data_IF_098011989039
#
_entry.id   IF_098011989039
#
_cell.length_a   1.000
_cell.length_b   1.000
_cell.length_c   1.000
_cell.angle_alpha   90.00
_cell.angle_beta   90.00
_cell.angle_gamma   90.00
#
_symmetry.space_group_name_H-M   'P 1'
#
loop_
_entity.id
_entity.type
_entity.pdbx_description
1 polymer ?
#
# COMPACT_ATOMS: atom_id res chain seq x y z
N UNK A 1 16.39 20.25 -24.81
CA UNK A 1 15.53 21.31 -24.32
C UNK A 1 15.09 21.04 -22.85
N UNK A 2 15.08 21.76 -21.57
CA UNK A 2 14.84 21.43 -20.47
C UNK A 2 12.88 21.76 -20.54
N UNK A 3 12.80 20.58 -21.11
CA UNK A 3 10.52 20.54 -20.68
C UNK A 3 10.04 21.29 -19.39
N UNK A 4 10.79 21.54 -18.57
CA UNK A 4 10.41 22.47 -17.25
C UNK A 4 9.24 23.85 -17.72
N UNK A 5 10.60 24.18 -18.88
CA UNK A 5 9.84 25.45 -19.19
C UNK A 5 9.13 25.89 -20.61
N UNK A 6 8.64 24.72 -21.37
CA UNK A 6 8.07 24.51 -22.99
C UNK A 6 6.70 25.71 -22.63
N UNK A 7 6.74 26.70 -23.58
CA UNK A 7 5.36 27.37 -23.82
C UNK A 7 4.36 27.05 -24.92
N UNK A 8 3.46 27.00 -24.89
CA UNK A 8 2.32 27.27 -25.84
C UNK A 8 2.96 27.23 -27.64
N UNK A 9 3.30 28.32 -27.77
CA UNK A 9 4.51 28.86 -29.25
C UNK A 9 5.22 28.07 -29.64
N UNK A 10 6.26 27.82 -28.11
CA UNK A 10 7.64 26.58 -28.62
C UNK A 10 6.86 25.21 -29.41
N UNK A 11 5.73 24.65 -28.91
CA UNK A 11 5.03 23.14 -28.71
C UNK A 11 4.61 23.56 -30.53
N UNK A 12 4.15 24.42 -31.02
CA UNK A 12 3.63 24.66 -31.95
C UNK A 12 4.61 25.06 -32.91
N UNK A 13 6.12 25.77 -32.83
CA UNK A 13 7.53 25.36 -33.22
C UNK A 13 8.12 24.02 -33.58
N UNK A 14 7.91 23.29 -32.31
CA UNK A 14 7.98 21.73 -33.14
C UNK A 14 7.51 21.02 -33.40
N UNK A 15 6.05 21.14 -33.32
CA UNK A 15 5.10 20.29 -34.56
C UNK A 15 5.17 20.82 -35.99
N UNK A 16 5.73 22.00 -36.37
CA UNK A 16 5.77 22.85 -37.35
C UNK A 16 7.00 22.43 -38.03
N UNK A 17 8.25 22.21 -36.71
CA UNK A 17 9.36 21.47 -37.75
C UNK A 17 9.20 20.68 -37.74
N UNK A 18 8.45 19.15 -37.21
CA UNK A 18 8.03 17.93 -37.51
C UNK A 18 7.09 17.90 -38.82
N UNK A 19 6.70 19.02 -39.69
CA UNK A 19 6.04 19.08 -40.55
C UNK A 19 4.55 18.96 -40.81
N UNK A 20 3.84 18.59 -39.13
CA UNK A 20 2.61 17.77 -39.08
C UNK A 20 1.67 19.13 -38.82
N UNK A 21 0.26 19.37 -39.09
CA UNK A 21 -0.68 20.49 -39.42
C UNK A 21 -1.55 20.19 -38.40
N UNK A 22 -2.42 20.77 -37.82
CA UNK A 22 -3.00 20.96 -36.10
C UNK A 22 -4.37 20.22 -36.63
N UNK A 23 -4.72 19.52 -37.69
CA UNK A 23 -5.69 19.31 -38.40
C UNK A 23 -5.17 17.38 -38.27
N UNK A 24 -4.29 17.05 -38.35
CA UNK A 24 -3.71 16.08 -38.81
C UNK A 24 -2.84 15.54 -36.69
N UNK A 25 -2.01 16.47 -36.26
CA UNK A 25 -2.39 16.17 -35.26
C UNK A 25 -2.95 15.78 -34.16
N UNK A 26 -4.46 16.71 -34.51
CA UNK A 26 -5.24 16.06 -33.64
C UNK A 26 -5.57 14.98 -34.46
N UNK A 27 -6.60 14.30 -35.61
CA UNK A 27 -6.04 12.88 -35.69
C UNK A 27 -5.14 11.88 -35.31
N UNK A 28 -4.26 12.30 -35.26
CA UNK A 28 -2.95 11.06 -34.81
C UNK A 28 -3.19 11.03 -33.17
N UNK A 29 -3.42 12.21 -32.10
CA UNK A 29 -4.05 11.80 -31.06
C UNK A 29 -5.43 11.59 -30.35
N UNK A 30 -6.31 11.91 -31.56
CA UNK A 30 -7.98 11.41 -31.14
C UNK A 30 -8.44 12.71 -30.54
N UNK A 31 -7.95 13.70 -30.65
CA UNK A 31 -8.05 15.27 -29.99
C UNK A 31 -8.80 16.48 -31.25
N UNK A 32 -9.24 16.98 -30.77
CA UNK A 32 -10.03 18.27 -31.82
C UNK A 32 -8.78 19.21 -32.16
N UNK A 33 -9.04 19.43 -33.73
CA UNK A 33 -8.16 20.92 -34.07
C UNK A 33 -8.10 21.93 -33.27
N UNK A 34 -9.18 22.58 -32.66
CA UNK A 34 -9.20 23.60 -31.71
C UNK A 34 -8.39 22.71 -30.06
N UNK A 35 -9.11 22.14 -29.61
CA UNK A 35 -7.75 21.37 -28.69
C UNK A 35 -6.10 21.28 -28.75
N UNK A 36 -5.88 21.26 -30.05
CA UNK A 36 -4.28 21.37 -30.49
C UNK A 36 -4.32 22.86 -30.32
N UNK A 37 -4.91 23.95 -30.77
CA UNK A 37 -4.65 25.09 -31.10
C UNK A 37 -5.09 25.78 -29.86
N UNK A 38 -5.43 25.65 -28.71
CA UNK A 38 -6.03 25.93 -27.46
C UNK A 38 -4.05 25.83 -26.62
N UNK A 39 -3.71 24.64 -26.35
CA UNK A 39 -2.53 24.47 -26.37
C UNK A 39 -1.19 25.07 -26.95
N UNK A 40 -0.98 24.95 -28.20
CA UNK A 40 -0.24 26.05 -28.62
C UNK A 40 -0.34 27.53 -28.22
N UNK A 41 -1.43 28.12 -28.32
CA UNK A 41 -1.77 29.39 -27.78
C UNK A 41 -1.31 30.16 -26.39
N UNK A 42 -1.08 28.93 -25.60
CA UNK A 42 -0.90 28.81 -24.30
C UNK A 42 0.20 29.75 -23.94
N UNK A 43 0.01 31.12 -23.46
CA UNK A 43 1.10 32.03 -23.39
C UNK A 43 2.23 31.69 -22.12
N UNK A 44 1.49 30.78 -20.95
CA UNK A 44 2.66 30.68 -19.91
C UNK A 44 2.95 29.26 -19.68
N UNK A 45 4.23 29.03 -19.40
CA UNK A 45 4.70 27.41 -19.59
C UNK A 45 3.56 26.19 -19.42
N UNK A 46 3.37 25.43 -19.97
CA UNK A 46 3.03 24.33 -19.16
C UNK A 46 3.39 23.41 -18.26
N UNK A 47 2.36 23.47 -17.37
CA UNK A 47 2.25 22.30 -15.61
C UNK A 47 3.20 21.00 -15.85
N UNK A 48 4.10 20.82 -14.79
CA UNK A 48 4.72 19.33 -14.66
C UNK A 48 3.02 17.95 -15.36
N UNK A 49 2.24 18.71 -14.51
CA UNK A 49 0.91 17.60 -14.98
C UNK A 49 0.63 17.50 -16.65
N UNK A 50 0.53 19.05 -17.07
CA UNK A 50 0.15 18.89 -18.73
C UNK A 50 0.99 18.22 -18.79
N UNK A 51 2.21 18.23 -18.77
CA UNK A 51 3.56 17.62 -19.81
C UNK A 51 3.13 15.90 -19.66
N UNK A 52 2.78 15.41 -18.78
CA UNK A 52 1.88 13.55 -18.41
C UNK A 52 0.89 13.43 -19.23
N UNK A 53 0.05 14.24 -18.78
CA UNK A 53 -1.34 13.98 -18.94
C UNK A 53 -2.32 14.38 -20.21
N UNK A 54 -3.36 14.19 -20.87
CA UNK A 54 -4.29 14.61 -21.18
C UNK A 54 -3.38 15.06 -23.14
N UNK A 55 -3.81 16.25 -23.91
CA UNK A 55 -3.36 16.07 -25.17
C UNK A 55 -2.09 16.45 -25.53
N UNK A 56 -0.99 17.80 -24.21
CA UNK A 56 0.04 17.93 -24.96
C UNK A 56 1.39 16.58 -24.34
N UNK A 57 0.58 15.96 -23.24
CA UNK A 57 1.68 14.37 -23.76
C UNK A 57 1.26 13.60 -24.56
N UNK A 58 0.17 13.27 -25.16
CA UNK A 58 0.05 12.53 -26.39
C UNK A 58 0.90 13.33 -27.48
N UNK A 59 0.85 14.96 -27.64
CA UNK A 59 1.69 15.64 -28.82
C UNK A 59 2.85 15.36 -28.54
N UNK A 60 3.37 15.20 -27.93
CA UNK A 60 4.60 15.03 -27.41
C UNK A 60 5.19 13.64 -27.69
N UNK A 61 4.74 12.59 -27.14
CA UNK A 61 4.70 11.59 -27.83
C UNK A 61 4.47 10.95 -29.27
N UNK A 62 3.40 11.09 -29.90
CA UNK A 62 3.78 11.55 -31.62
C UNK A 62 5.06 12.59 -32.25
N UNK A 63 5.57 13.26 -31.14
CA UNK A 63 6.69 14.77 -31.61
C UNK A 63 7.96 13.29 -31.46
N UNK A 64 7.84 12.58 -30.78
CA UNK A 64 8.97 11.69 -30.20
C UNK A 64 9.88 12.70 -29.29
N UNK A 65 9.21 13.73 -28.43
CA UNK A 65 10.09 14.55 -27.37
C UNK A 65 9.65 13.51 -26.42
N UNK A 66 11.03 12.52 -26.07
CA UNK A 66 11.07 11.99 -24.79
C UNK A 66 11.15 12.98 -23.49
N UNK A 67 9.91 12.75 -22.73
CA UNK A 67 9.89 13.14 -21.40
C UNK A 67 10.25 13.02 -20.12
N UNK A 68 11.47 12.87 -20.18
CA UNK A 68 11.98 12.52 -18.50
C UNK A 68 10.98 13.05 -17.89
N UNK A 69 10.74 11.49 -16.68
CA UNK A 69 10.40 11.51 -15.61
C UNK A 69 11.54 12.11 -14.28
N UNK A 70 10.19 13.18 -14.31
CA UNK A 70 10.64 14.28 -12.94
C UNK A 70 10.72 13.08 -12.00
N UNK A 71 12.00 12.55 -12.28
CA UNK A 71 12.60 12.10 -10.89
C UNK A 71 12.67 13.28 -9.96
N UNK A 72 11.54 12.84 -8.96
CA UNK A 72 11.36 14.07 -7.63
C UNK A 72 11.79 12.41 -6.97
N UNK A 73 13.46 11.87 -7.26
CA UNK A 73 13.88 11.09 -6.18
C UNK A 73 13.55 13.06 -5.43
N UNK A 74 12.76 13.00 -4.65
CA UNK A 74 12.93 13.38 -3.05
C UNK A 74 14.16 13.44 -2.75
N UNK A 75 14.85 14.56 -2.83
CA UNK A 75 16.31 14.68 -2.20
C UNK A 75 16.36 14.82 -1.16
N UNK A 76 16.08 13.24 -0.41
CA UNK A 76 16.41 12.97 0.79
C UNK A 76 17.38 13.42 1.58
N UNK A 77 18.53 13.84 0.66
CA UNK A 77 18.55 15.27 1.47
C UNK A 77 17.97 16.01 2.47
N UNK A 78 17.88 15.07 2.99
CA UNK A 78 17.20 15.86 4.65
C UNK A 78 17.90 17.14 5.00
N UNK A 79 17.75 18.06 4.83
CA UNK A 79 19.01 19.17 5.11
C UNK A 79 19.75 18.39 6.79
N UNK A 80 20.19 17.60 7.03
CA UNK A 80 20.66 17.48 8.16
C UNK A 80 21.21 18.25 9.06
N UNK A 81 20.49 19.50 9.56
CA UNK A 81 20.40 20.70 10.31
C UNK A 81 21.32 21.67 9.50
N UNK A 82 21.13 21.36 7.82
CA UNK A 82 22.00 22.22 7.14
C UNK A 82 21.12 23.70 6.16
N UNK A 83 20.07 23.42 6.07
CA UNK A 83 18.52 23.91 5.31
C UNK A 83 17.64 24.34 6.51
N UNK A 84 17.44 25.44 7.15
CA UNK A 84 16.51 25.54 8.03
C UNK A 84 14.92 25.58 7.45
N UNK A 85 14.65 25.71 6.28
CA UNK A 85 13.48 25.98 5.65
C UNK A 85 12.49 24.73 5.39
N UNK A 86 13.57 23.64 4.74
CA UNK A 86 13.33 22.28 5.00
C UNK A 86 13.52 21.59 5.82
N UNK A 87 13.82 21.90 7.08
CA UNK A 87 13.60 20.85 8.19
C UNK A 87 12.65 21.32 8.76
N UNK A 88 12.39 22.41 9.22
CA UNK A 88 10.41 22.99 9.24
C UNK A 88 9.73 22.68 8.29
N UNK A 89 10.26 22.19 7.15
CA UNK A 89 8.61 21.49 6.79
C UNK A 89 8.78 20.50 6.87
N UNK A 90 9.75 19.56 7.09
CA UNK A 90 9.86 18.42 7.42
C UNK A 90 9.38 17.80 8.68
N UNK A 91 9.90 18.49 9.60
CA UNK A 91 9.23 18.55 11.03
C UNK A 91 7.33 18.36 11.06
N UNK A 92 7.14 19.38 10.13
CA UNK A 92 5.70 19.90 9.71
C UNK A 92 5.05 18.16 9.61
N UNK A 93 5.47 17.96 8.14
CA UNK A 93 5.18 16.29 7.63
C UNK A 93 5.31 15.51 8.62
N UNK A 94 6.64 15.55 9.40
CA UNK A 94 6.79 14.33 10.04
C UNK A 94 5.74 14.07 11.42
N UNK A 95 5.30 15.63 11.97
CA UNK A 95 3.86 15.47 12.66
C UNK A 95 2.99 15.44 12.35
N UNK A 96 2.60 15.62 11.08
CA UNK A 96 1.00 15.41 9.88
C UNK A 96 1.20 13.46 10.34
N UNK A 97 1.95 12.95 9.73
CA UNK A 97 2.17 11.40 9.57
C UNK A 97 1.73 10.42 10.76
N UNK A 98 2.94 11.46 11.82
CA UNK A 98 2.12 11.07 13.42
C UNK A 98 1.29 11.10 14.04
N UNK A 99 0.43 12.22 13.31
CA UNK A 99 -1.24 12.66 13.56
C UNK A 99 -1.57 11.37 12.82
N UNK A 100 -1.48 11.17 11.56
CA UNK A 100 -2.12 10.21 10.66
C UNK A 100 -2.11 8.61 11.53
N UNK A 101 -0.59 8.00 11.93
CA UNK A 101 -0.39 6.99 12.42
C UNK A 101 -1.39 6.80 14.18
N UNK A 102 -1.28 8.24 14.46
CA UNK A 102 -2.14 7.81 15.84
C UNK A 102 -3.10 7.60 16.00
N UNK A 103 -3.91 8.35 14.56
CA UNK A 103 -5.45 7.80 14.37
C UNK A 103 -5.61 6.84 13.63
N UNK A 104 -4.54 6.22 13.02
CA UNK A 104 -4.92 4.70 12.51
C UNK A 104 -4.82 3.48 13.74
N UNK A 105 -3.65 4.17 14.47
CA UNK A 105 -3.55 3.29 15.63
C UNK A 105 -4.95 2.95 16.44
N UNK A 106 -5.27 4.09 16.51
CA UNK A 106 -6.70 4.22 17.59
C UNK A 106 -7.67 3.33 16.94
N UNK A 107 -7.70 3.31 15.63
CA UNK A 107 -8.90 2.73 14.83
C UNK A 107 -8.74 1.35 14.63
N UNK A 108 -7.45 0.90 14.51
CA UNK A 108 -7.29 -0.52 14.87
C UNK A 108 -7.60 -1.22 16.20
N UNK A 109 -6.97 -0.22 17.15
CA UNK A 109 -7.18 -0.48 18.91
C UNK A 109 -8.82 -0.67 19.13
N UNK A 110 -9.59 0.00 18.01
CA UNK A 110 -10.66 0.10 18.34
C UNK A 110 -12.02 -1.08 17.30
N UNK A 111 -10.93 -1.62 16.11
CA UNK A 111 -11.46 -2.56 15.84
C UNK A 111 -11.95 -3.84 16.08
N UNK A 112 -13.31 -4.26 15.62
CA UNK A 112 -14.11 -5.76 16.45
C UNK A 112 -14.15 -6.47 14.72
N UNK A 113 -13.76 -8.01 14.89
CA UNK A 113 -13.82 -8.79 13.93
C UNK A 113 -13.90 -10.15 14.38
N UNK A 114 -14.53 -10.81 13.67
CA UNK A 114 -15.55 -12.73 13.60
C UNK A 114 -14.83 -13.19 15.27
N UNK A 115 -15.27 -13.39 16.25
CA UNK A 115 -14.19 -14.27 16.96
C UNK A 115 -13.85 -15.63 16.49
N UNK A 116 -14.68 -15.97 15.66
CA UNK A 116 -14.19 -17.52 15.41
C UNK A 116 -14.10 -18.55 15.87
N UNK A 117 -13.94 -19.24 17.91
CA UNK A 117 -13.30 -19.44 18.44
C UNK A 117 -14.87 -20.84 18.01
N UNK A 118 -13.82 -22.23 18.21
CA UNK A 118 -14.92 -23.28 18.14
C UNK A 118 -15.75 -23.61 19.42
N UNK A 119 -17.10 -23.66 19.36
CA UNK A 119 -18.35 -23.50 20.11
C UNK A 119 -18.38 -25.09 20.55
N UNK A 120 -19.05 -24.89 21.72
CA UNK A 120 -19.64 -26.21 22.12
C UNK A 120 -20.43 -26.90 21.10
N UNK A 121 -21.21 -26.35 20.32
CA UNK A 121 -21.72 -27.02 19.61
C UNK A 121 -21.01 -27.12 18.10
N UNK A 122 -19.45 -26.96 18.26
CA UNK A 122 -18.91 -27.88 17.40
C UNK A 122 -18.60 -26.58 15.98
N UNK A 123 -19.56 -25.49 15.75
CA UNK A 123 -19.10 -24.68 14.65
C UNK A 123 -18.53 -23.18 15.12
N UNK A 124 -17.97 -22.26 14.30
CA UNK A 124 -17.39 -20.91 14.57
C UNK A 124 -18.33 -19.79 15.59
N UNK A 125 -17.33 -19.38 16.24
CA UNK A 125 -18.59 -18.16 16.95
C UNK A 125 -18.57 -17.07 16.24
N UNK A 126 -19.77 -16.60 16.02
CA UNK A 126 -20.24 -15.88 15.59
C UNK A 126 -20.87 -14.42 15.93
N UNK A 127 -19.48 -13.81 17.26
CA UNK A 127 -19.87 -13.17 18.33
C UNK A 127 -18.55 -12.28 17.42
N UNK A 128 -19.05 -10.71 18.11
CA UNK A 128 -18.02 -9.56 17.70
C UNK A 128 -16.58 -10.31 18.94
N UNK A 129 -15.27 -9.85 18.12
CA UNK A 129 -14.71 -9.64 19.58
C UNK A 129 -14.27 -8.19 20.29
N UNK A 130 -13.97 -8.49 21.42
CA UNK A 130 -13.65 -7.39 22.18
C UNK A 130 -12.47 -6.44 21.48
N UNK A 131 -12.94 -4.97 21.35
CA UNK A 131 -12.15 -4.10 20.70
C UNK A 131 -10.67 -4.21 20.62
N UNK A 132 -9.66 -4.34 19.67
CA UNK A 132 -8.48 -4.68 19.17
C UNK A 132 -8.11 -5.98 19.70
N UNK A 133 -8.70 -6.59 20.10
CA UNK A 133 -8.62 -8.72 20.29
C UNK A 133 -9.05 -9.22 19.17
N UNK A 134 -9.02 -10.33 18.96
CA UNK A 134 -9.06 -11.63 18.19
C UNK A 134 -10.36 -12.28 18.90
N UNK A 135 -10.42 -12.15 19.89
CA UNK A 135 -11.51 -13.02 20.63
C UNK A 135 -12.91 -12.66 21.21
N UNK A 136 -13.98 -12.78 21.65
CA UNK A 136 -15.22 -12.20 21.96
C UNK A 136 -15.10 -12.49 23.74
N UNK A 137 -16.44 -11.96 24.54
CA UNK A 137 -16.03 -11.95 26.30
C UNK A 137 -16.47 -13.60 26.47
N UNK A 138 -16.24 -14.59 25.62
CA UNK A 138 -16.79 -15.85 26.34
C UNK A 138 -15.92 -16.75 25.80
N UNK A 139 -14.91 -16.40 24.76
CA UNK A 139 -13.81 -16.65 24.55
C UNK A 139 -12.64 -16.69 24.65
N UNK A 140 -12.76 -15.91 25.90
CA UNK A 140 -11.37 -15.18 26.09
C UNK A 140 -10.76 -13.82 26.01
N UNK A 141 -11.92 -13.20 25.27
CA UNK A 141 -11.26 -11.97 24.60
C UNK A 141 -11.33 -11.02 25.93
N UNK A 142 -11.68 -11.26 27.37
CA UNK A 142 -11.64 -10.22 28.50
C UNK A 142 -10.78 -10.76 29.34
N UNK A 143 -10.07 -12.00 28.84
CA UNK A 143 -8.85 -12.47 29.65
C UNK A 143 -7.41 -11.91 29.27
N UNK A 144 -6.69 -11.66 30.28
CA UNK A 144 -5.84 -11.03 30.59
C UNK A 144 -4.41 -11.66 30.58
N UNK A 145 -4.55 -12.87 30.30
CA UNK A 145 -3.59 -14.06 30.65
C UNK A 145 -2.74 -14.00 31.99
N UNK A 146 -1.73 -14.61 32.45
CA UNK A 146 -1.23 -14.87 33.39
C UNK A 146 0.15 -13.55 33.68
N UNK A 147 -0.38 -12.90 34.47
CA UNK A 147 0.95 -11.40 34.58
C UNK A 147 2.24 -12.19 35.66
N UNK A 148 1.87 -13.15 36.39
CA UNK A 148 3.26 -13.33 36.66
C UNK A 148 4.12 -14.35 36.60
N UNK A 149 5.42 -14.41 36.77
CA UNK A 149 6.17 -15.15 35.92
C UNK A 149 5.55 -16.90 36.41
N UNK A 150 5.53 -17.54 38.02
CA UNK A 150 5.27 -18.57 38.14
C UNK A 150 3.64 -18.83 37.75
N UNK A 151 2.81 -17.80 36.94
CA UNK A 151 1.24 -18.23 36.54
C UNK A 151 1.41 -18.80 34.86
N UNK A 152 2.95 -18.06 34.45
CA UNK A 152 3.36 -17.95 33.06
C UNK A 152 4.16 -19.38 33.23
N UNK A 153 4.66 -19.88 33.91
CA UNK A 153 5.30 -21.44 34.30
C UNK A 153 4.59 -22.30 34.49
N UNK A 154 3.49 -22.39 35.25
CA UNK A 154 2.31 -23.37 35.39
C UNK A 154 1.78 -23.55 34.12
N UNK A 155 1.42 -22.47 32.85
CA UNK A 155 0.82 -22.55 31.73
C UNK A 155 1.81 -23.00 30.84
N UNK A 156 2.78 -22.83 31.09
CA UNK A 156 3.98 -23.34 29.41
C UNK A 156 3.94 -24.96 30.44
N UNK A 157 4.36 -25.41 31.62
CA UNK A 157 3.87 -26.68 32.17
C UNK A 157 3.09 -27.61 31.63
N UNK A 158 1.94 -27.14 31.84
CA UNK A 158 0.44 -27.09 31.44
C UNK A 158 0.39 -27.59 29.77
N UNK A 159 0.76 -26.97 29.10
CA UNK A 159 1.28 -26.72 27.72
C UNK A 159 2.40 -27.97 27.28
N UNK A 160 3.13 -27.87 28.02
CA UNK A 160 3.85 -28.64 27.66
C UNK A 160 3.71 -30.02 27.47
N UNK A 161 3.21 -30.71 28.93
CA UNK A 161 2.66 -31.90 29.42
C UNK A 161 1.18 -32.29 28.15
N UNK A 162 0.45 -31.31 27.84
CA UNK A 162 -0.81 -31.64 26.73
C UNK A 162 -0.02 -31.81 25.38
N UNK A 163 0.84 -31.32 25.00
CA UNK A 163 1.56 -31.44 23.28
C UNK A 163 2.44 -32.79 23.72
N UNK A 164 2.79 -33.21 24.65
CA UNK A 164 3.60 -34.79 25.00
C UNK A 164 2.49 -35.81 25.02
N UNK A 165 1.35 -35.86 25.34
CA UNK A 165 0.27 -36.56 25.56
C UNK A 165 -0.32 -36.96 23.82
N UNK A 166 -0.23 -35.76 23.16
CA UNK A 166 -1.05 -35.41 21.68
C UNK A 166 0.10 -36.31 20.78
N UNK A 167 1.28 -36.14 21.31
CA UNK A 167 2.61 -37.03 20.32
C UNK A 167 2.65 -38.15 20.57
N UNK A 168 2.27 -38.31 22.02
CA UNK A 168 2.27 -40.17 22.18
C UNK A 168 0.99 -40.76 21.59
N UNK A 169 0.15 -40.10 21.35
CA UNK A 169 -1.42 -40.37 20.50
C UNK A 169 -1.08 -40.29 18.91
N UNK A 170 -0.08 -39.65 18.73
CA UNK A 170 -0.41 -39.41 16.89
C UNK A 170 0.53 -40.40 16.87
N UNK A 171 2.04 -41.02 17.56
CA UNK A 171 2.65 -41.81 17.21
C UNK A 171 2.21 -43.59 17.24
N UNK A 172 0.89 -43.28 18.41
CA UNK A 172 0.61 -45.08 18.88
C UNK A 172 -0.75 -44.87 17.56
N UNK A 173 -1.49 -43.99 17.06
CA UNK A 173 -2.11 -44.15 15.48
C UNK A 173 -1.47 -44.38 14.18
N UNK A 174 0.06 -43.94 14.18
CA UNK A 174 1.01 -44.40 13.17
C UNK A 174 1.49 -45.22 13.28
N UNK A 175 1.72 -45.98 14.50
CA UNK A 175 1.92 -47.21 14.84
C UNK A 175 1.20 -48.39 14.37
N UNK A 176 -0.57 -48.04 15.15
CA UNK A 176 -1.30 -48.78 14.73
C UNK A 176 -1.42 -48.75 12.68
N UNK A 177 -1.54 -47.73 12.36
CA UNK A 177 -1.87 -47.62 10.73
C UNK A 177 -0.54 -48.63 10.07
N UNK A 178 0.73 -48.62 10.43
CA UNK A 178 1.92 -49.29 9.88
C UNK A 178 1.75 -50.93 9.95
N UNK A 179 0.91 -51.30 11.18
CA UNK A 179 0.51 -52.71 11.69
C UNK A 179 -0.40 -53.12 10.28
N UNK A 180 -1.21 -52.37 10.09
CA UNK A 180 -2.55 -52.47 9.07
C UNK A 180 -2.76 -52.61 7.76
N UNK A 181 -1.64 -52.09 7.18
CA UNK A 181 -1.24 -52.35 5.46
C UNK A 181 -0.79 -53.55 5.61
N UNK A 182 -1.32 -54.03 4.53
CA UNK A 182 -1.82 -55.33 3.91
C UNK A 182 -0.16 -55.60 2.71
N UNK A 183 0.97 -56.18 3.13
CA UNK A 183 1.88 -56.82 2.31
C UNK A 183 1.08 -56.96 0.99
N UNK A 184 1.97 -56.31 -0.22
CA UNK A 184 1.15 -56.16 -1.67
C UNK A 184 1.71 -57.46 -1.53
N UNK A 185 0.66 -58.77 -2.28
CA UNK A 185 0.53 -60.04 -2.99
C UNK A 185 1.48 -59.80 -4.00
#
# INVERSE_FOLDING_TARGET
MKLESITGPELKAIRRKAGINQTEMGKLIGASRSGVSYWETKQHPLTSKQYRFGVPAMMFKVLGVEILPIYQRSTRARGYGVLPLYDAAQAMLDREMERRRTKLQAQMDRRRQQCGAKTRKGHPCRMKSEPGKRRCKYHGGKSTGPKTAEGKARIAEAQRKRWEAYRRQVKLAQEISTISTPVPV
#
